data_IF_617397526713
#
_entry.id   IF_617397526713
#
_cell.length_a   1.000
_cell.length_b   1.000
_cell.length_c   1.000
_cell.angle_alpha   90.00
_cell.angle_beta   90.00
_cell.angle_gamma   90.00
#
_symmetry.space_group_name_H-M   'P 1'
#
loop_
_entity.id
_entity.type
_entity.pdbx_description
1 polymer ?
#
# COMPACT_ATOMS: atom_id res chain seq x y z
N UNK A 1 14.49 -30.96 -29.78
CA UNK A 1 14.38 -30.32 -28.76
C UNK A 1 14.11 -30.86 -27.48
N UNK A 2 14.95 -30.97 -26.62
CA UNK A 2 15.16 -31.48 -25.56
C UNK A 2 14.16 -30.93 -24.48
N UNK A 3 13.57 -31.80 -24.03
CA UNK A 3 12.58 -31.12 -22.74
C UNK A 3 12.58 -30.27 -21.99
N UNK A 4 14.21 -30.44 -21.67
CA UNK A 4 14.14 -29.00 -20.55
C UNK A 4 14.48 -27.80 -21.72
N UNK A 5 14.67 -27.71 -23.01
CA UNK A 5 14.21 -26.41 -23.71
C UNK A 5 12.72 -25.84 -23.66
N UNK A 6 12.21 -27.13 -24.10
CA UNK A 6 10.81 -27.13 -24.11
C UNK A 6 10.02 -26.02 -23.15
N UNK A 7 10.52 -26.62 -22.10
CA UNK A 7 9.98 -26.16 -20.30
C UNK A 7 10.42 -24.76 -20.26
N UNK A 8 11.82 -24.09 -20.62
CA UNK A 8 12.12 -23.38 -20.62
C UNK A 8 11.33 -22.37 -21.90
N UNK A 9 11.16 -22.64 -22.78
CA UNK A 9 10.22 -22.06 -23.72
C UNK A 9 8.89 -21.71 -23.27
N UNK A 10 8.30 -22.89 -22.50
CA UNK A 10 6.95 -22.45 -22.05
C UNK A 10 6.95 -21.55 -20.73
N UNK A 11 7.87 -21.69 -19.97
CA UNK A 11 8.28 -20.42 -18.80
C UNK A 11 8.51 -19.21 -19.33
N UNK A 12 9.24 -19.24 -20.42
CA UNK A 12 9.46 -17.59 -20.40
C UNK A 12 8.40 -16.85 -21.53
N UNK A 13 8.00 -17.61 -22.54
CA UNK A 13 7.45 -16.80 -23.46
C UNK A 13 5.78 -17.40 -23.21
N UNK A 14 5.31 -18.16 -22.19
CA UNK A 14 3.98 -18.85 -22.04
C UNK A 14 3.47 -19.81 -23.17
N UNK A 15 2.24 -20.12 -22.45
CA UNK A 15 1.32 -21.82 -23.29
C UNK A 15 0.36 -20.40 -24.26
N UNK A 16 0.76 -21.32 -25.78
CA UNK A 16 -0.05 -20.56 -26.68
C UNK A 16 -1.21 -22.09 -26.84
N UNK A 17 -2.50 -21.42 -26.62
CA UNK A 17 -3.74 -22.29 -26.71
C UNK A 17 -4.11 -22.54 -27.90
N UNK A 18 -4.51 -23.58 -28.68
CA UNK A 18 -5.02 -23.54 -29.90
C UNK A 18 -6.72 -24.39 -30.17
N UNK A 19 -7.62 -23.69 -28.73
CA UNK A 19 -8.85 -24.68 -28.60
C UNK A 19 -9.66 -24.79 -29.71
N UNK A 20 -9.64 -23.02 -30.72
CA UNK A 20 -10.29 -22.97 -31.49
C UNK A 20 -11.34 -21.74 -31.34
N UNK A 21 -11.71 -21.40 -30.51
CA UNK A 21 -12.73 -20.20 -29.88
C UNK A 21 -11.34 -18.99 -28.94
N UNK A 22 -11.56 -18.59 -29.67
CA UNK A 22 -10.69 -16.96 -30.16
C UNK A 22 -10.56 -16.29 -28.50
N UNK A 23 -11.74 -16.39 -27.67
CA UNK A 23 -11.72 -16.35 -26.68
C UNK A 23 -11.06 -17.02 -25.13
N UNK A 24 -11.13 -18.22 -25.63
CA UNK A 24 -10.48 -19.35 -24.63
C UNK A 24 -8.90 -19.23 -24.92
N UNK A 25 -8.66 -19.18 -26.22
CA UNK A 25 -7.65 -18.67 -26.75
C UNK A 25 -6.73 -17.84 -26.17
N UNK A 26 -7.25 -16.55 -25.84
CA UNK A 26 -6.94 -15.35 -25.27
C UNK A 26 -6.40 -15.61 -24.25
N UNK A 27 -7.34 -16.05 -23.67
CA UNK A 27 -7.26 -16.42 -21.60
C UNK A 27 -6.04 -17.35 -21.45
N UNK A 28 -5.84 -18.25 -22.20
CA UNK A 28 -4.84 -19.06 -22.13
C UNK A 28 -3.82 -18.85 -22.20
N UNK A 29 -3.32 -17.82 -23.05
CA UNK A 29 -2.15 -17.42 -24.09
C UNK A 29 -1.51 -16.25 -23.23
N UNK A 30 -2.37 -15.72 -22.37
CA UNK A 30 -1.87 -14.13 -21.44
C UNK A 30 -0.73 -14.16 -20.75
N UNK A 31 -0.28 -15.66 -20.20
CA UNK A 31 0.53 -15.81 -19.01
C UNK A 31 2.18 -15.89 -19.23
N UNK A 32 2.73 -15.39 -20.18
CA UNK A 32 4.38 -15.38 -20.35
C UNK A 32 4.87 -14.26 -19.03
N UNK A 33 5.99 -14.84 -19.08
CA UNK A 33 7.29 -14.13 -18.06
C UNK A 33 7.38 -13.25 -18.62
N UNK A 34 7.71 -13.06 -19.88
CA UNK A 34 8.22 -12.09 -20.59
C UNK A 34 7.34 -11.11 -20.97
N UNK A 35 6.09 -10.79 -21.57
CA UNK A 35 5.04 -9.76 -20.72
C UNK A 35 5.08 -9.43 -19.77
N UNK A 36 5.15 -9.67 -18.19
CA UNK A 36 4.94 -9.61 -17.41
C UNK A 36 6.28 -9.02 -16.64
N UNK A 37 7.55 -9.32 -17.15
CA UNK A 37 8.99 -8.39 -17.07
C UNK A 37 8.76 -7.03 -16.76
N UNK A 38 7.74 -5.99 -17.05
CA UNK A 38 7.80 -4.78 -16.92
C UNK A 38 7.69 -4.76 -15.60
N UNK A 39 6.18 -5.34 -14.89
CA UNK A 39 5.90 -5.14 -13.91
C UNK A 39 6.42 -5.89 -12.69
N UNK A 40 7.15 -6.73 -13.45
CA UNK A 40 8.09 -7.32 -12.32
C UNK A 40 9.46 -6.36 -11.90
N UNK A 41 10.17 -5.64 -13.18
CA UNK A 41 10.76 -4.93 -12.49
C UNK A 41 10.38 -3.92 -11.54
N UNK A 42 9.28 -3.21 -11.99
CA UNK A 42 9.02 -2.00 -11.39
C UNK A 42 8.81 -2.70 -9.43
N UNK A 43 8.24 -3.99 -9.51
CA UNK A 43 8.23 -4.18 -8.05
C UNK A 43 9.75 -4.80 -7.34
N UNK A 44 10.54 -4.88 -8.47
CA UNK A 44 12.08 -5.11 -7.77
C UNK A 44 12.82 -3.49 -7.42
N UNK A 45 12.45 -2.75 -8.40
CA UNK A 45 13.13 -1.23 -7.97
C UNK A 45 12.18 -0.61 -6.76
N UNK A 46 10.93 -0.83 -6.53
CA UNK A 46 10.06 -0.37 -5.01
C UNK A 46 10.59 -1.29 -3.80
N UNK A 47 11.04 -2.62 -4.19
CA UNK A 47 11.34 -2.94 -2.95
C UNK A 47 13.26 -2.42 -2.41
N UNK A 48 14.30 -2.72 -3.54
CA UNK A 48 14.99 -2.35 -3.21
C UNK A 48 15.51 -0.51 -2.71
N UNK A 49 14.37 0.56 -3.95
CA UNK A 49 14.37 1.83 -2.34
C UNK A 49 13.20 1.74 -0.83
N UNK A 50 12.36 1.11 -1.20
CA UNK A 50 12.16 0.65 0.31
C UNK A 50 12.94 -0.17 1.53
N UNK A 51 14.07 -0.97 1.02
CA UNK A 51 15.21 -1.14 1.70
C UNK A 51 15.88 -0.31 2.25
N UNK A 52 16.47 0.51 0.82
CA UNK A 52 17.12 1.88 1.04
C UNK A 52 16.90 2.80 2.28
N UNK A 53 15.41 2.98 2.23
CA UNK A 53 14.67 3.98 2.68
C UNK A 53 14.86 3.55 4.68
N UNK A 54 14.43 1.75 4.81
CA UNK A 54 14.76 1.42 6.06
C UNK A 54 15.75 1.36 6.84
N UNK A 55 17.04 1.46 5.69
CA UNK A 55 18.65 1.16 6.55
C UNK A 55 18.74 2.74 6.69
N UNK A 56 18.41 3.71 5.86
CA UNK A 56 18.57 5.26 6.48
C UNK A 56 17.71 5.40 7.66
N UNK A 57 17.39 5.09 8.46
CA UNK A 57 16.67 5.39 10.11
C UNK A 57 16.26 6.58 9.54
N UNK A 58 15.41 6.70 8.85
CA UNK A 58 14.66 7.57 8.34
C UNK A 58 13.38 7.90 9.52
N UNK A 59 12.82 6.66 9.80
CA UNK A 59 11.82 6.42 10.83
C UNK A 59 11.79 6.88 12.01
N UNK A 60 13.08 6.78 12.73
CA UNK A 60 13.40 7.28 13.80
C UNK A 60 13.72 8.65 13.65
N UNK A 61 13.66 9.68 12.91
CA UNK A 61 13.87 11.03 12.78
C UNK A 61 12.53 11.32 13.02
N UNK A 62 11.33 10.65 12.66
CA UNK A 62 10.38 11.29 12.10
C UNK A 62 9.49 11.24 13.55
N UNK A 63 9.37 10.05 14.12
CA UNK A 63 9.17 9.88 15.32
C UNK A 63 9.03 11.17 16.31
N UNK A 64 10.19 11.03 16.72
CA UNK A 64 10.10 12.66 17.59
C UNK A 64 9.87 13.94 17.32
N UNK A 65 9.54 14.28 15.78
CA UNK A 65 9.22 15.76 14.82
C UNK A 65 7.92 15.42 15.16
N UNK A 66 7.20 14.02 14.68
CA UNK A 66 5.61 14.12 14.92
C UNK A 66 5.24 13.56 16.53
N UNK A 67 5.97 13.68 17.74
CA UNK A 67 5.67 13.73 19.30
C UNK A 67 5.35 14.89 19.43
N UNK A 68 6.23 15.86 18.44
CA UNK A 68 5.92 17.71 19.17
C UNK A 68 4.63 18.55 18.06
N UNK A 69 4.08 17.80 17.44
CA UNK A 69 2.98 18.52 16.32
C UNK A 69 2.11 17.78 16.82
N UNK A 70 1.66 16.54 17.24
CA UNK A 70 0.19 16.13 17.35
C UNK A 70 -0.25 16.29 18.79
N UNK A 71 -1.52 16.91 19.17
CA UNK A 71 -1.62 17.27 20.62
C UNK A 71 -3.22 16.93 20.42
N UNK A 72 -3.87 16.95 19.16
CA UNK A 72 -5.37 16.03 19.42
C UNK A 72 -5.53 14.96 18.31
N UNK A 73 -6.84 13.89 18.60
CA UNK A 73 -7.32 13.03 18.26
C UNK A 73 -7.39 13.30 16.48
N UNK A 74 -7.86 14.36 16.05
CA UNK A 74 -8.28 14.79 15.12
C UNK A 74 -6.91 15.08 14.26
N UNK A 75 -5.82 15.47 14.71
CA UNK A 75 -4.73 15.79 14.29
C UNK A 75 -3.91 14.32 14.10
N UNK A 76 -3.61 13.28 14.98
CA UNK A 76 -3.41 11.97 15.08
C UNK A 76 -3.73 11.42 13.84
N UNK A 77 -4.74 11.07 13.88
CA UNK A 77 -5.60 10.28 12.66
C UNK A 77 -5.04 11.11 11.40
N UNK A 78 -5.40 12.54 10.77
CA UNK A 78 -4.48 13.49 9.54
C UNK A 78 -2.91 13.09 9.37
N UNK A 79 -2.48 12.97 10.30
CA UNK A 79 -0.82 12.48 10.62
C UNK A 79 -0.60 10.94 10.08
N UNK A 80 -1.51 10.35 11.16
CA UNK A 80 -1.45 8.85 10.34
C UNK A 80 -1.79 8.66 8.92
N UNK A 81 -2.63 9.26 8.26
CA UNK A 81 -3.35 9.35 6.92
C UNK A 81 -1.57 9.76 6.06
N UNK A 82 -1.66 11.07 6.53
CA UNK A 82 -0.59 11.41 5.98
C UNK A 82 0.90 11.04 5.89
N UNK A 83 1.32 10.74 6.92
CA UNK A 83 2.84 9.47 6.99
C UNK A 83 2.35 8.15 5.74
N UNK A 84 0.81 7.62 6.50
CA UNK A 84 0.98 6.24 5.37
C UNK A 84 0.94 6.60 4.07
N UNK A 85 0.55 7.95 3.17
CA UNK A 85 0.53 7.77 1.82
C UNK A 85 2.03 8.76 1.53
N UNK A 86 2.69 8.82 2.16
CA UNK A 86 4.14 9.62 2.14
C UNK A 86 4.92 8.17 2.09
N UNK A 87 4.62 7.43 3.35
CA UNK A 87 5.84 5.62 2.84
C UNK A 87 4.78 5.23 1.61
N UNK A 88 3.90 5.27 1.56
CA UNK A 88 3.01 4.15 0.11
C UNK A 88 3.73 5.06 -1.18
N UNK A 89 3.87 6.51 -1.21
CA UNK A 89 4.35 7.03 -2.59
C UNK A 89 5.81 7.33 -2.34
N UNK A 90 6.75 6.99 -1.41
CA UNK A 90 8.34 6.66 -1.33
C UNK A 90 8.00 5.26 -2.23
N UNK A 91 8.02 4.70 -1.57
CA UNK A 91 8.37 3.14 -1.60
C UNK A 91 7.59 2.42 -2.88
N UNK A 92 6.66 2.92 -3.15
CA UNK A 92 5.79 2.23 -3.73
C UNK A 92 5.09 0.70 -3.29
N UNK A 93 5.22 0.40 -2.35
CA UNK A 93 5.15 -0.66 -1.57
C UNK A 93 3.97 -0.50 -0.22
N UNK A 94 2.81 -0.89 -0.30
CA UNK A 94 1.61 -1.44 0.37
C UNK A 94 2.40 -1.72 2.03
N UNK A 95 2.96 -2.73 1.91
CA UNK A 95 3.00 -3.62 3.41
C UNK A 95 4.33 -2.61 4.45
N UNK A 96 4.86 -2.01 3.80
CA UNK A 96 5.75 -0.97 3.98
C UNK A 96 4.92 0.44 4.21
N UNK A 97 3.87 0.47 3.39
CA UNK A 97 3.22 1.57 4.23
C UNK A 97 2.20 1.58 5.23
N UNK A 98 2.20 0.42 5.92
CA UNK A 98 1.43 -0.03 6.66
C UNK A 98 2.02 0.08 7.60
N UNK A 99 3.22 -0.96 7.86
CA UNK A 99 3.87 -1.24 9.17
C UNK A 99 4.99 -0.73 9.95
N UNK A 100 5.44 0.53 9.02
CA UNK A 100 6.35 1.35 9.24
C UNK A 100 5.24 2.65 9.83
N UNK A 101 4.49 3.03 9.26
CA UNK A 101 3.97 4.00 10.32
C UNK A 101 3.00 3.26 11.54
N UNK A 102 2.47 1.99 11.17
CA UNK A 102 1.93 1.73 12.34
C UNK A 102 2.74 1.20 13.85
N UNK A 103 4.07 1.23 13.60
CA UNK A 103 4.98 1.13 14.81
C UNK A 103 5.48 2.24 15.05
N UNK A 104 5.93 3.33 14.44
CA UNK A 104 5.97 4.40 14.32
C UNK A 104 5.16 5.16 15.35
N UNK A 105 3.94 4.91 15.14
CA UNK A 105 2.53 5.88 15.82
C UNK A 105 1.94 5.25 17.03
N UNK A 106 2.04 3.61 17.36
CA UNK A 106 1.92 3.30 18.31
C UNK A 106 1.74 3.86 19.63
N UNK A 107 2.88 4.70 19.55
CA UNK A 107 2.81 5.16 21.09
C UNK A 107 2.54 6.45 21.63
N UNK A 108 2.22 7.35 20.18
CA UNK A 108 1.60 8.43 19.97
C UNK A 108 -0.25 7.94 20.36
N UNK A 109 -0.58 7.34 19.88
CA UNK A 109 -2.27 6.71 20.33
C UNK A 109 -2.27 6.31 21.60
N UNK A 110 -1.23 5.44 21.83
CA UNK A 110 -1.42 4.88 23.57
C UNK A 110 -0.87 6.54 24.41
N UNK A 111 -0.26 7.47 24.21
CA UNK A 111 -0.06 9.04 25.06
C UNK A 111 -1.58 9.87 25.07
N UNK A 112 -2.12 9.67 23.57
CA UNK A 112 -3.42 10.25 23.38
C UNK A 112 -4.37 9.94 24.22
N UNK A 113 -4.43 8.53 24.52
CA UNK A 113 -5.43 7.42 25.01
C UNK A 113 -6.15 7.42 24.12
N UNK A 114 -5.85 6.92 22.68
CA UNK A 114 -7.03 6.66 21.60
C UNK A 114 -6.98 5.28 21.03
N UNK A 115 -7.73 4.71 20.81
CA UNK A 115 -7.87 3.00 20.87
C UNK A 115 -6.78 2.64 19.54
N UNK A 116 -6.14 1.68 19.72
CA UNK A 116 -5.46 0.83 18.23
C UNK A 116 -6.20 0.68 17.04
N UNK A 117 -7.45 0.55 17.38
CA UNK A 117 -8.79 0.42 16.43
C UNK A 117 -8.52 1.46 15.62
N UNK A 118 -8.60 3.14 16.01
CA UNK A 118 -8.45 3.70 15.16
C UNK A 118 -6.86 4.14 14.34
N UNK A 119 -6.21 3.35 14.95
CA UNK A 119 -4.46 3.63 14.24
C UNK A 119 -5.23 2.43 13.10
N UNK A 120 -5.12 0.84 13.59
CA UNK A 120 -5.36 0.36 12.42
C UNK A 120 -6.66 0.41 11.25
N UNK A 121 -7.33 1.00 11.52
CA UNK A 121 -8.28 1.88 10.34
C UNK A 121 -7.50 2.90 9.65
N UNK A 122 -7.13 3.51 10.55
CA UNK A 122 -6.04 4.43 9.76
C UNK A 122 -5.02 3.76 8.40
N UNK A 123 -4.19 3.32 9.06
CA UNK A 123 -3.40 2.24 8.39
C UNK A 123 -4.18 1.90 7.08
N UNK A 124 -5.21 1.46 7.57
CA UNK A 124 -5.73 0.55 6.23
C UNK A 124 -6.44 2.07 5.23
N UNK A 125 -6.97 2.73 5.52
CA UNK A 125 -8.04 3.45 4.94
C UNK A 125 -6.71 4.30 4.00
N UNK A 126 -5.68 4.58 4.37
CA UNK A 126 -4.38 5.55 3.73
C UNK A 126 -3.34 4.23 2.92
N UNK A 127 -2.87 3.69 3.05
CA UNK A 127 -2.03 2.44 2.68
C UNK A 127 -2.63 1.52 1.74
N UNK A 128 -3.46 1.09 2.10
CA UNK A 128 -4.31 -0.48 1.39
C UNK A 128 -5.02 0.21 -0.10
N UNK A 129 -5.72 1.36 0.99
CA UNK A 129 -6.71 2.30 -0.66
C UNK A 129 -5.81 3.45 -1.35
N UNK A 130 -4.51 3.80 -0.69
CA UNK A 130 -4.33 4.58 -1.32
C UNK A 130 -3.32 3.80 -2.70
N UNK A 131 -2.76 3.03 -2.62
CA UNK A 131 -1.36 2.52 -3.03
C UNK A 131 -1.44 2.42 -4.79
N UNK A 132 -3.13 1.53 -5.04
CA UNK A 132 -3.34 1.98 -6.63
C UNK A 132 -3.39 2.55 -6.96
N UNK A 133 -2.86 4.19 -6.49
CA UNK A 133 -2.99 5.79 -7.14
C UNK A 133 -1.23 5.69 -7.65
N UNK A 134 -0.34 5.46 -6.60
CA UNK A 134 1.13 5.58 -7.34
C UNK A 134 1.66 4.53 -8.46
N UNK A 135 1.77 5.10 -8.89
CA UNK A 135 2.47 4.85 -10.29
C UNK A 135 3.33 3.68 -10.68
N UNK A 136 4.33 3.68 -9.51
CA UNK A 136 5.72 2.69 -9.23
C UNK A 136 5.25 1.76 -8.28
N UNK A 137 3.76 1.49 -8.29
CA UNK A 137 3.07 0.68 -7.36
C UNK A 137 2.87 -0.60 -8.48
N UNK A 138 2.62 -2.04 -7.36
CA UNK A 138 2.69 -3.41 -7.77
C UNK A 138 1.47 -3.24 -8.22
N UNK A 139 0.26 -2.87 -7.53
CA UNK A 139 -1.34 -2.50 -7.52
C UNK A 139 -1.21 -1.87 -8.86
N UNK A 140 -0.60 -0.60 -9.15
CA UNK A 140 -1.16 -0.30 -10.37
C UNK A 140 -0.54 -0.77 -11.58
N UNK A 141 0.63 -1.08 -11.67
CA UNK A 141 0.79 -2.26 -12.68
C UNK A 141 0.42 -3.38 -12.68
N UNK A 142 -0.40 -3.64 -12.03
CA UNK A 142 -1.51 -4.86 -12.25
C UNK A 142 -3.19 -4.32 -12.82
N UNK A 143 -3.14 -2.83 -12.02
CA UNK A 143 -4.79 -2.85 -12.85
C UNK A 143 -4.87 -2.11 -13.83
N UNK A 144 -3.41 -1.10 -14.00
CA UNK A 144 -3.07 -0.48 -16.09
C UNK A 144 -2.90 -1.64 -16.77
N UNK A 145 -2.34 -3.25 -16.64
CA UNK A 145 -2.04 -4.12 -17.14
C UNK A 145 -4.16 -4.58 -17.67
N UNK A 146 -4.39 -5.11 -16.52
CA UNK A 146 -6.00 -5.86 -16.54
C UNK A 146 -6.95 -4.25 -17.45
N UNK A 147 -6.58 -3.34 -17.03
CA UNK A 147 -7.70 -2.38 -17.97
C UNK A 147 -7.52 -1.76 -19.40
N UNK A 148 -5.86 -2.27 -19.67
CA UNK A 148 -5.45 -1.38 -20.93
C UNK A 148 -5.63 -0.27 -20.42
N UNK A 149 -5.40 0.68 -19.91
CA UNK A 149 -5.41 1.79 -19.33
C UNK A 149 -4.20 2.34 -18.33
N UNK A 150 -3.22 2.96 -18.80
CA UNK A 150 -2.27 3.80 -18.46
C UNK A 150 -2.43 4.35 -16.44
N UNK A 151 -2.94 5.62 -16.77
CA UNK A 151 -2.93 5.90 -16.14
C UNK A 151 -4.28 7.09 -16.04
N UNK A 152 -4.66 7.11 -16.76
CA UNK A 152 -6.62 7.04 -17.48
C UNK A 152 -7.56 6.39 -16.72
N UNK A 153 -6.83 5.75 -15.81
CA UNK A 153 -8.04 4.94 -14.55
C UNK A 153 -8.20 5.62 -13.43
N UNK A 154 -6.92 6.71 -12.77
CA UNK A 154 -6.69 7.08 -11.79
C UNK A 154 -7.71 8.00 -11.46
N UNK A 155 -8.55 8.99 -12.48
CA UNK A 155 -9.82 9.69 -12.12
C UNK A 155 -11.30 8.84 -11.19
N UNK A 156 -11.21 7.73 -12.17
CA UNK A 156 -12.63 6.84 -11.64
C UNK A 156 -12.06 5.48 -10.30
N UNK A 157 -10.81 6.03 -9.78
CA UNK A 157 -10.73 5.04 -8.65
C UNK A 157 -11.26 5.71 -7.20
N UNK A 158 -12.91 6.04 -7.53
CA UNK A 158 -13.31 6.55 -6.29
C UNK A 158 -13.58 6.04 -5.05
N UNK A 159 -13.03 5.29 -4.37
CA UNK A 159 -13.02 4.35 -3.46
C UNK A 159 -11.10 4.84 -2.62
N UNK A 160 -10.48 5.35 -3.72
CA UNK A 160 -8.84 5.85 -3.25
C UNK A 160 -8.87 7.38 -2.39
N UNK A 161 -10.26 7.89 -3.59
CA UNK A 161 -10.54 9.40 -2.55
C UNK A 161 -11.66 9.72 -1.95
N UNK A 162 -12.95 8.67 -1.89
CA UNK A 162 -13.84 8.55 -0.77
C UNK A 162 -13.51 8.19 0.60
N UNK A 163 -12.53 6.99 0.74
CA UNK A 163 -12.14 6.49 2.04
C UNK A 163 -11.77 7.72 2.72
N UNK A 164 -10.34 8.02 2.45
CA UNK A 164 -9.59 9.45 3.17
C UNK A 164 -10.75 10.62 3.61
N UNK A 165 -11.26 11.00 2.27
CA UNK A 165 -12.24 12.00 2.81
C UNK A 165 -13.15 11.59 4.20
N UNK A 166 -13.72 10.23 3.81
CA UNK A 166 -14.35 9.73 5.06
C UNK A 166 -13.76 9.97 6.49
N UNK A 167 -12.24 9.28 6.60
CA UNK A 167 -11.65 9.08 7.45
C UNK A 167 -10.83 10.19 8.31
N UNK A 168 -11.10 11.10 7.49
CA UNK A 168 -10.75 12.88 7.89
C UNK A 168 -12.57 13.33 8.87
N UNK A 169 -13.34 13.15 7.42
CA UNK A 169 -14.61 13.42 8.42
C UNK A 169 -14.66 12.80 9.76
N UNK A 170 -14.59 11.18 10.07
CA UNK A 170 -14.72 10.73 11.63
C UNK A 170 -13.62 11.54 12.21
N UNK A 171 -12.48 11.78 11.60
CA UNK A 171 -11.86 12.22 12.89
C UNK A 171 -12.03 13.85 13.36
N UNK A 172 -12.51 14.35 12.47
CA UNK A 172 -13.13 16.31 12.84
C UNK A 172 -14.41 15.86 14.02
N UNK A 173 -15.49 14.89 13.33
CA UNK A 173 -16.50 14.75 13.87
C UNK A 173 -16.50 13.87 15.36
N UNK A 174 -15.25 13.28 15.38
CA UNK A 174 -15.00 12.54 16.41
C UNK A 174 -15.83 11.20 16.61
N UNK A 175 -16.60 10.96 15.56
CA UNK A 175 -18.03 9.81 15.97
C UNK A 175 -17.21 8.08 16.07
N UNK A 176 -15.87 8.16 15.56
CA UNK A 176 -15.60 7.06 14.96
C UNK A 176 -13.85 7.14 15.81
N UNK A 177 -13.85 8.14 16.79
CA UNK A 177 -12.70 7.92 17.62
C UNK A 177 -12.62 7.23 18.94
N UNK A 178 -12.84 5.90 19.20
CA UNK A 178 -12.28 5.38 20.30
C UNK A 178 -11.33 5.81 21.18
N UNK A 179 -11.87 5.63 22.55
CA UNK A 179 -10.84 5.72 23.44
C UNK A 179 -10.48 4.60 24.15
N UNK A 180 -9.40 4.90 24.78
CA UNK A 180 -8.68 3.27 25.69
C UNK A 180 -9.50 3.28 26.92
N UNK A 181 -10.13 2.42 27.34
CA UNK A 181 -11.14 2.12 28.59
C UNK A 181 -10.01 2.07 29.39
N UNK A 182 -8.42 1.28 28.99
CA UNK A 182 -7.71 0.56 30.16
C UNK A 182 -6.20 1.55 30.30
N UNK A 183 -6.17 1.94 31.66
CA UNK A 183 -5.27 2.18 32.30
C UNK A 183 -3.61 1.25 31.63
N UNK A 184 -3.04 1.65 31.32
CA UNK A 184 -1.87 1.06 30.66
C UNK A 184 -0.96 1.25 32.08
N UNK A 185 -1.04 0.26 33.31
CA UNK A 185 -0.09 0.32 34.61
C UNK A 185 1.49 0.08 34.04
N UNK A 186 2.11 0.78 34.37
CA UNK A 186 3.49 1.36 34.17
C UNK A 186 4.06 0.26 34.32
N UNK A 187 4.85 -0.91 33.91
CA UNK A 187 5.68 -1.80 34.32
C UNK A 187 6.59 -1.27 35.42
N UNK A 188 6.69 -1.47 36.41
CA UNK A 188 7.29 -1.79 37.85
C UNK A 188 8.90 -2.32 37.38
#
# INVERSE_FOLDING_TARGET
MSLFSLFESCVVSGYLSHSGYFLVDEILSRGDIAASVSSISIVYFSAAMGGALQACRILDVFKDTLLRLIHSGTSLVLSTLAFCYLMVCITGNQMLGIVIPGIALTPLYDRLHISRWVLSRSLEDASTIGVPLIPWSAAFAFISSTLDADMSYIPYAFLCYLVPIFSVLYAVTGLAVWHTENKVDKPT
#
